data_IF_398470029082
#
_entry.id   IF_398470029082
#
_cell.length_a   1.000
_cell.length_b   1.000
_cell.length_c   1.000
_cell.angle_alpha   90.00
_cell.angle_beta   90.00
_cell.angle_gamma   90.00
#
_symmetry.space_group_name_H-M   'P 1'
#
loop_
_entity.id
_entity.type
_entity.pdbx_description
1 polymer ?
#
# COMPACT_ATOMS: atom_id res chain seq x y z
N UNK A 1 2.66 -10.57 -1.89
CA UNK A 1 1.03 -10.66 -1.82
C UNK A 1 1.08 -9.57 -0.67
N UNK A 2 0.18 -8.87 -0.96
CA UNK A 2 -0.48 -7.33 0.16
C UNK A 2 -1.90 -7.67 0.51
N UNK A 3 -2.08 -7.75 1.97
CA UNK A 3 -3.14 -8.00 2.68
C UNK A 3 -3.36 -6.79 3.69
N UNK A 4 -4.90 -6.82 3.39
CA UNK A 4 -5.46 -5.76 4.14
C UNK A 4 -6.62 -6.24 5.54
N UNK A 5 -6.95 -5.78 6.01
CA UNK A 5 -7.77 -6.03 7.23
C UNK A 5 -8.00 -7.73 7.75
N UNK A 6 -6.47 -7.79 7.88
CA UNK A 6 -6.06 -9.11 8.46
C UNK A 6 -6.77 -9.65 9.66
N UNK A 7 -7.13 -8.75 10.69
CA UNK A 7 -8.11 -9.50 11.54
C UNK A 7 -6.89 -10.61 12.72
N UNK A 8 -5.78 -9.81 12.37
CA UNK A 8 -4.32 -10.95 13.28
C UNK A 8 -4.29 -10.45 14.14
N UNK A 9 -3.62 -10.51 15.50
CA UNK A 9 -3.08 -9.80 16.75
C UNK A 9 -1.94 -10.71 16.87
N UNK A 10 -1.17 -10.22 17.86
CA UNK A 10 0.11 -10.80 18.41
C UNK A 10 0.12 -12.10 18.64
N UNK A 11 -1.15 -12.81 18.76
CA UNK A 11 -1.33 -14.00 20.02
C UNK A 11 -1.85 -14.93 18.72
N UNK A 12 -1.80 -15.24 17.91
CA UNK A 12 -1.99 -15.45 16.49
C UNK A 12 -0.87 -15.30 15.65
N UNK A 13 -0.08 -16.42 15.50
CA UNK A 13 1.40 -16.75 15.05
C UNK A 13 1.19 -18.30 14.60
N UNK A 14 0.79 -19.44 14.62
CA UNK A 14 1.26 -21.01 13.67
C UNK A 14 -0.14 -20.95 12.28
N UNK A 15 -0.92 -20.69 12.20
CA UNK A 15 -1.76 -20.52 11.00
C UNK A 15 -1.97 -19.89 10.19
N UNK A 16 -1.08 -18.92 10.62
CA UNK A 16 -0.87 -17.59 9.60
C UNK A 16 0.50 -17.87 8.12
N UNK A 17 1.14 -19.07 8.66
CA UNK A 17 1.83 -19.37 8.35
C UNK A 17 2.06 -19.94 6.67
N UNK A 18 2.01 -19.49 5.70
CA UNK A 18 2.39 -19.70 4.37
C UNK A 18 3.69 -20.84 3.75
N UNK A 19 3.87 -21.54 3.63
CA UNK A 19 5.06 -22.53 2.86
C UNK A 19 5.77 -21.79 1.87
N UNK A 20 6.62 -21.42 2.20
CA UNK A 20 7.51 -21.13 0.88
C UNK A 20 7.61 -19.45 1.33
N UNK A 21 6.96 -18.49 2.39
CA UNK A 21 6.66 -17.05 2.34
C UNK A 21 6.92 -16.86 3.60
N UNK A 22 7.83 -15.68 3.63
CA UNK A 22 7.71 -14.92 4.59
C UNK A 22 6.40 -13.72 5.05
N UNK A 23 6.45 -13.47 6.43
CA UNK A 23 5.66 -12.47 6.85
C UNK A 23 6.01 -11.06 7.01
N UNK A 24 5.71 -10.12 7.28
CA UNK A 24 5.87 -9.00 7.44
C UNK A 24 4.63 -8.08 7.52
N UNK A 25 4.12 -7.58 8.94
CA UNK A 25 2.91 -7.77 9.27
C UNK A 25 2.74 -6.46 10.20
N UNK A 26 1.76 -5.23 9.87
CA UNK A 26 1.06 -4.70 11.20
C UNK A 26 -0.18 -4.83 11.70
N UNK A 27 0.09 -4.95 13.03
CA UNK A 27 -1.50 -5.51 13.72
C UNK A 27 -1.98 -4.20 14.24
N UNK A 28 -3.86 -3.99 14.33
CA UNK A 28 -4.54 -2.67 14.67
C UNK A 28 -3.96 -2.96 16.56
N UNK A 29 -3.47 -1.66 17.18
CA UNK A 29 -3.65 -1.66 18.44
C UNK A 29 -4.80 -1.33 19.16
N UNK A 30 -5.14 -1.64 20.22
CA UNK A 30 -6.29 -1.82 21.43
C UNK A 30 -8.02 -1.52 20.41
N UNK A 31 -8.06 -2.47 19.37
CA UNK A 31 -9.34 -1.96 19.07
C UNK A 31 -9.52 -3.44 18.31
N UNK A 32 -10.91 -4.42 17.71
CA UNK A 32 -11.13 -5.58 17.38
C UNK A 32 -10.73 -4.91 15.65
N UNK A 33 -10.54 -6.15 14.81
CA UNK A 33 -10.20 -5.89 13.25
C UNK A 33 -9.16 -5.05 12.67
N UNK A 34 -8.94 -5.24 11.08
CA UNK A 34 -7.97 -4.48 10.59
C UNK A 34 -6.12 -4.79 10.78
N UNK A 35 -5.03 -4.09 10.56
CA UNK A 35 -4.20 -5.06 10.28
C UNK A 35 -3.35 -4.59 8.71
N UNK A 36 -2.41 -5.13 8.70
CA UNK A 36 -1.78 -4.55 6.92
C UNK A 36 -0.86 -5.97 7.20
N UNK A 37 -0.93 -6.86 6.13
CA UNK A 37 0.43 -7.67 5.95
C UNK A 37 0.95 -8.09 4.24
N UNK A 38 2.09 -8.36 4.49
CA UNK A 38 3.05 -8.40 3.17
C UNK A 38 3.38 -10.25 3.40
N UNK A 39 3.05 -10.88 2.41
CA UNK A 39 3.65 -12.19 2.33
C UNK A 39 4.44 -12.09 1.28
N UNK A 40 5.77 -12.24 1.21
CA UNK A 40 6.66 -12.79 0.27
C UNK A 40 7.70 -14.03 0.02
N UNK A 41 8.08 -14.62 -1.11
CA UNK A 41 8.55 -15.60 -1.32
C UNK A 41 10.06 -15.63 -0.45
N UNK A 42 10.43 -16.65 0.38
CA UNK A 42 11.88 -17.00 1.09
C UNK A 42 12.91 -16.40 0.22
N UNK A 43 12.67 -16.68 -0.88
CA UNK A 43 14.02 -16.54 -2.10
C UNK A 43 14.45 -15.23 -1.99
N UNK A 44 13.35 -14.43 -1.45
CA UNK A 44 13.56 -12.59 -1.65
C UNK A 44 14.05 -12.08 -0.55
N UNK A 45 15.42 -11.77 -0.37
CA UNK A 45 15.65 -10.79 0.86
C UNK A 45 15.12 -9.14 1.09
N UNK A 46 14.16 -9.87 2.19
CA UNK A 46 13.69 -8.08 1.77
C UNK A 46 13.17 -8.35 3.88
N UNK A 47 13.57 -7.39 3.91
CA UNK A 47 13.43 -6.83 5.32
C UNK A 47 12.46 -5.51 5.31
N UNK A 48 11.77 -5.81 6.77
CA UNK A 48 11.15 -4.89 7.35
C UNK A 48 11.77 -3.56 7.43
N UNK A 49 11.01 -2.16 6.80
CA UNK A 49 12.07 -1.36 7.35
C UNK A 49 10.96 -0.10 8.04
N UNK A 50 9.93 -0.69 8.13
CA UNK A 50 8.49 0.19 8.96
C UNK A 50 7.28 -0.48 9.28
N UNK A 51 6.87 0.02 10.45
CA UNK A 51 5.86 -0.46 10.92
C UNK A 51 4.83 0.40 11.65
N UNK A 52 3.55 0.66 11.29
CA UNK A 52 2.95 1.97 12.33
C UNK A 52 1.54 1.81 12.36
N UNK A 53 0.70 1.67 13.66
CA UNK A 53 -0.61 1.51 14.15
C UNK A 53 -0.95 2.87 14.47
N UNK A 54 -1.77 3.72 13.86
CA UNK A 54 -2.57 5.29 14.30
C UNK A 54 -3.37 4.88 14.15
N UNK A 55 -4.31 5.07 15.59
CA UNK A 55 -6.18 5.50 15.34
C UNK A 55 -7.11 4.45 14.35
N UNK A 56 -6.38 3.02 14.33
CA UNK A 56 -7.14 2.03 13.07
C UNK A 56 -6.39 2.18 12.28
N UNK A 57 -5.22 2.88 11.39
CA UNK A 57 -4.99 3.37 10.32
C UNK A 57 -3.48 2.34 10.23
N UNK A 58 -3.09 1.31 9.40
CA UNK A 58 -2.12 -0.32 10.50
C UNK A 58 -1.61 0.61 8.45
N UNK A 59 -0.06 0.59 8.92
CA UNK A 59 1.36 0.28 7.69
C UNK A 59 2.06 -0.27 7.73
N UNK A 60 2.60 -0.96 6.90
CA UNK A 60 3.53 -2.05 7.13
C UNK A 60 4.74 -1.41 5.63
N UNK A 61 5.70 -1.27 5.91
CA UNK A 61 6.90 -1.12 4.71
C UNK A 61 7.89 -2.03 4.61
N UNK A 62 8.29 -2.87 3.66
CA UNK A 62 9.22 -3.70 3.58
C UNK A 62 10.39 -3.71 2.14
N UNK A 63 11.15 -3.39 2.26
CA UNK A 63 12.46 -2.80 1.71
C UNK A 63 13.01 -4.18 1.05
N UNK A 64 13.00 -4.74 -0.21
CA UNK A 64 13.33 -6.20 -1.19
C UNK A 64 14.09 -5.58 -2.03
N UNK A 65 15.57 -6.33 -1.34
CA UNK A 65 17.06 -5.52 -1.72
C UNK A 65 17.10 -6.27 -3.56
N UNK A 66 16.97 -7.73 -3.42
CA UNK A 66 17.24 -7.85 -5.18
C UNK A 66 16.82 -7.64 -6.40
N UNK A 67 15.41 -6.74 -6.31
CA UNK A 67 14.65 -5.63 -6.90
C UNK A 67 14.72 -4.33 -6.72
N UNK A 68 15.55 -3.79 -6.03
CA UNK A 68 15.69 -2.47 -5.15
C UNK A 68 14.15 -1.92 -5.40
N UNK A 69 13.16 -2.29 -4.43
CA UNK A 69 12.18 -2.12 -4.52
C UNK A 69 11.55 -1.61 -3.20
N UNK A 70 10.98 -0.95 -2.72
CA UNK A 70 10.26 -0.41 -1.04
C UNK A 70 8.52 -1.22 -1.52
N UNK A 71 8.20 -1.73 -0.93
CA UNK A 71 6.68 -1.95 -0.95
C UNK A 71 5.67 -1.79 0.59
N UNK A 72 4.98 -0.95 0.38
CA UNK A 72 4.12 -0.24 1.41
C UNK A 72 2.82 -1.02 1.55
N UNK A 73 2.22 -1.24 2.03
CA UNK A 73 0.58 -1.51 2.66
C UNK A 73 -0.18 -0.88 3.38
N UNK A 74 -0.84 -0.20 3.37
CA UNK A 74 -1.79 0.59 4.33
C UNK A 74 -3.15 0.49 4.55
N UNK A 75 -3.79 0.17 5.09
CA UNK A 75 -4.97 -0.30 5.64
C UNK A 75 -5.49 1.31 6.21
N UNK A 76 -6.71 1.77 5.60
CA UNK A 76 -7.39 3.14 6.27
C UNK A 76 -9.04 2.63 6.31
N UNK A 77 -9.40 2.69 7.59
CA UNK A 77 -10.82 2.08 7.24
C UNK A 77 -11.29 3.66 7.21
N UNK A 78 -12.70 3.53 6.90
CA UNK A 78 -13.97 4.59 6.68
C UNK A 78 -13.83 5.67 7.40
N UNK A 79 -13.53 5.37 8.74
CA UNK A 79 -13.99 6.43 9.95
C UNK A 79 -12.43 6.60 10.54
N UNK A 80 -12.05 6.76 10.10
CA UNK A 80 -10.28 6.93 10.34
C UNK A 80 -10.03 8.57 10.39
N UNK A 81 -9.71 9.03 11.69
CA UNK A 81 -9.68 10.68 11.76
C UNK A 81 -8.36 11.43 10.55
N UNK A 82 -8.69 12.57 9.99
CA UNK A 82 -7.39 12.67 9.23
C UNK A 82 -6.22 12.49 9.91
N UNK A 83 -6.18 13.15 11.59
CA UNK A 83 -4.64 13.16 12.25
C UNK A 83 -3.95 11.71 12.33
N UNK A 84 -4.92 10.56 12.20
CA UNK A 84 -4.09 9.19 12.07
C UNK A 84 -3.69 9.11 10.85
N UNK A 85 -4.87 9.45 10.33
CA UNK A 85 -4.03 8.77 8.72
C UNK A 85 -2.64 9.86 8.06
N UNK A 86 -2.72 11.27 8.95
CA UNK A 86 -1.39 12.21 8.65
C UNK A 86 -0.69 11.61 9.03
N UNK A 87 -0.63 10.99 10.13
CA UNK A 87 0.71 10.32 10.86
C UNK A 87 1.19 8.89 10.15
N UNK A 88 0.53 8.32 9.43
CA UNK A 88 0.95 7.23 8.33
C UNK A 88 1.16 8.04 7.27
N UNK A 89 1.04 8.98 6.44
CA UNK A 89 1.57 10.02 5.31
C UNK A 89 2.86 10.65 5.51
N UNK A 90 3.18 10.91 6.87
CA UNK A 90 4.45 11.39 7.00
C UNK A 90 5.22 10.37 7.43
N UNK A 91 4.52 9.30 7.75
CA UNK A 91 5.79 8.06 7.93
C UNK A 91 6.29 7.64 6.45
N UNK A 92 4.95 7.37 5.73
CA UNK A 92 5.71 7.42 4.02
C UNK A 92 6.56 8.55 3.91
N UNK A 93 6.76 9.55 4.11
CA UNK A 93 7.08 10.35 3.71
C UNK A 93 8.88 10.12 4.16
N UNK A 94 9.07 9.92 5.42
CA UNK A 94 10.25 9.59 5.92
C UNK A 94 10.89 8.48 5.87
N UNK A 95 10.20 7.17 5.20
CA UNK A 95 10.64 6.04 4.37
C UNK A 95 11.29 6.70 3.14
N UNK A 96 10.43 7.28 2.48
CA UNK A 96 10.73 7.48 0.88
C UNK A 96 12.00 8.82 1.14
N UNK A 97 12.19 9.71 1.98
CA UNK A 97 12.99 10.42 1.83
C UNK A 97 14.58 9.91 2.27
N UNK A 98 14.72 8.89 2.72
CA UNK A 98 16.17 8.25 3.37
C UNK A 98 16.48 7.10 1.84
N UNK A 99 15.70 7.13 0.52
CA UNK A 99 16.38 6.56 -0.57
C UNK A 99 17.96 7.12 -1.09
N UNK A 100 18.48 6.12 -1.15
CA UNK A 100 19.85 6.77 -1.63
C UNK A 100 20.11 5.98 -3.65
N UNK A 101 20.92 6.55 -3.98
CA UNK A 101 21.18 5.98 -5.50
C UNK A 101 21.83 4.90 -5.75
N UNK A 102 21.31 3.68 -6.52
CA UNK A 102 20.00 3.96 -7.40
C UNK A 102 18.93 3.70 -6.78
N UNK A 103 17.59 4.95 -6.98
CA UNK A 103 16.45 5.23 -6.77
C UNK A 103 15.82 3.48 -6.26
N UNK A 104 15.29 3.08 -5.69
CA UNK A 104 14.39 2.29 -5.44
C UNK A 104 12.89 2.44 -6.42
N UNK A 105 12.37 1.37 -7.19
CA UNK A 105 10.64 1.23 -7.42
C UNK A 105 10.36 1.56 -5.88
N UNK A 106 9.47 2.24 -5.89
CA UNK A 106 8.38 2.54 -4.63
C UNK A 106 6.76 1.73 -4.82
N UNK A 107 6.53 1.01 -4.61
CA UNK A 107 5.30 0.63 -4.88
C UNK A 107 4.66 0.65 -3.32
N UNK A 108 3.06 1.29 -3.12
CA UNK A 108 2.25 1.53 -2.07
C UNK A 108 0.98 1.01 -2.69
N UNK A 109 0.24 0.22 -1.78
CA UNK A 109 -1.34 -0.55 -2.21
C UNK A 109 -2.11 -0.58 -0.38
N UNK A 110 -3.36 -0.79 -0.79
CA UNK A 110 -3.71 -1.19 0.12
C UNK A 110 -5.08 -0.32 -0.03
N UNK A 111 -6.48 -0.31 1.03
CA UNK A 111 -7.05 0.06 1.07
C UNK A 111 -7.72 1.28 1.60
N UNK A 112 -8.09 2.05 0.98
CA UNK A 112 -7.86 3.63 1.11
C UNK A 112 -9.51 4.15 1.21
N UNK A 113 -10.74 3.45 1.48
CA UNK A 113 -11.96 3.92 1.82
C UNK A 113 -11.88 4.98 1.45
N UNK A 114 -12.04 5.29 0.39
CA UNK A 114 -12.64 6.95 -0.71
C UNK A 114 -13.53 6.67 -1.93
N UNK A 115 -15.05 6.10 -0.72
CA UNK A 115 -15.83 5.65 -2.11
C UNK A 115 -16.32 6.62 -2.54
N UNK A 116 -15.90 8.06 -2.82
CA UNK A 116 -16.61 9.44 -2.82
C UNK A 116 -15.51 10.21 -4.63
N UNK A 117 -14.61 8.96 -4.71
CA UNK A 117 -13.87 9.40 -6.06
C UNK A 117 -14.21 8.10 -6.89
N UNK A 118 -13.98 8.43 -7.92
CA UNK A 118 -13.47 7.68 -9.53
C UNK A 118 -11.60 8.08 -9.74
N UNK A 119 -11.53 6.67 -10.27
CA UNK A 119 -10.13 6.85 -10.94
C UNK A 119 -10.28 6.73 -12.26
N UNK A 120 -9.69 7.80 -13.26
CA UNK A 120 -10.07 7.41 -14.93
C UNK A 120 -8.47 7.45 -15.20
N UNK A 121 -7.71 6.28 -16.30
CA UNK A 121 -6.85 6.12 -16.79
C UNK A 121 -6.47 7.39 -17.18
N UNK A 122 -5.42 7.55 -17.55
CA UNK A 122 -4.93 8.87 -18.51
C UNK A 122 -3.67 8.15 -19.65
N UNK A 123 -3.57 8.92 -20.61
CA UNK A 123 -2.30 8.23 -21.79
C UNK A 123 -0.94 7.84 -21.13
N UNK A 124 -0.32 7.83 -19.94
CA UNK A 124 0.79 7.38 -19.61
C UNK A 124 0.37 6.62 -18.18
N UNK A 125 -0.29 5.64 -18.55
CA UNK A 125 -0.94 4.52 -17.95
C UNK A 125 -1.27 4.48 -16.66
N UNK A 126 -1.24 5.94 -15.91
CA UNK A 126 -1.67 6.20 -14.50
C UNK A 126 -3.03 6.60 -14.83
N UNK A 127 -3.77 7.18 -13.54
CA UNK A 127 -4.86 7.36 -13.03
C UNK A 127 -5.05 8.92 -12.74
N UNK A 128 -5.85 9.76 -13.05
CA UNK A 128 -6.10 11.19 -12.20
C UNK A 128 -8.12 10.42 -12.04
N UNK A 129 -8.08 11.77 -10.81
CA UNK A 129 -9.07 11.30 -9.73
C UNK A 129 -9.99 12.25 -10.16
N UNK A 130 -11.62 12.20 -10.44
CA UNK A 130 -12.16 12.75 -9.68
C UNK A 130 -13.69 12.56 -9.24
N UNK A 131 -14.08 13.47 -8.35
CA UNK A 131 -15.01 13.46 -7.28
C UNK A 131 -16.48 12.98 -7.92
N UNK A 132 -17.21 12.00 -7.22
CA UNK A 132 -18.68 11.83 -7.76
C UNK A 132 -19.44 12.75 -7.38
N UNK A 133 -20.62 13.13 -8.59
CA UNK A 133 -21.35 14.05 -7.48
C UNK A 133 -22.52 13.14 -6.80
N UNK A 134 -23.14 13.78 -5.86
CA UNK A 134 -23.74 13.29 -5.06
C UNK A 134 -23.39 12.32 -4.14
N UNK A 135 -21.47 12.24 -4.06
CA UNK A 135 -20.94 11.26 -3.62
C UNK A 135 -21.30 11.22 -1.54
N UNK A 136 -21.68 12.20 -0.80
CA UNK A 136 -21.88 12.05 0.40
C UNK A 136 -20.76 12.56 0.94
N UNK A 137 -19.54 12.91 0.19
CA UNK A 137 -17.95 13.14 0.51
C UNK A 137 -18.04 14.28 1.82
N UNK A 138 -17.46 13.87 2.80
CA UNK A 138 -17.20 14.35 4.47
C UNK A 138 -15.91 15.82 4.23
N UNK A 139 -16.31 16.78 4.74
CA UNK A 139 -14.80 17.27 5.24
C UNK A 139 -13.52 16.85 5.09
N UNK A 140 -13.81 16.11 6.25
CA UNK A 140 -12.63 15.27 6.81
C UNK A 140 -12.39 13.98 5.58
N UNK A 141 -13.36 13.23 4.78
CA UNK A 141 -12.11 12.52 3.80
C UNK A 141 -11.86 13.51 2.60
N UNK A 142 -12.46 14.42 1.87
CA UNK A 142 -12.18 15.72 1.20
C UNK A 142 -10.44 15.89 1.83
N UNK A 143 -10.28 16.03 3.03
CA UNK A 143 -9.12 16.36 3.63
C UNK A 143 -8.18 15.12 3.59
N UNK A 144 -8.39 14.24 4.04
CA UNK A 144 -7.53 13.09 3.81
C UNK A 144 -7.52 12.82 2.51
N UNK A 145 -8.12 12.77 1.39
CA UNK A 145 -7.47 12.70 0.02
C UNK A 145 -6.78 13.62 -0.20
N UNK A 146 -7.12 15.40 -0.56
CA UNK A 146 -5.99 15.78 -0.39
C UNK A 146 -4.67 15.84 0.34
N UNK A 147 -4.45 15.41 1.38
CA UNK A 147 -3.12 15.04 1.84
C UNK A 147 -2.71 13.60 1.08
N UNK A 148 -3.56 12.93 0.91
CA UNK A 148 -2.63 11.71 -0.09
C UNK A 148 -2.33 11.78 -1.29
N UNK A 149 -3.04 13.19 -2.15
CA UNK A 149 -2.63 13.04 -2.88
C UNK A 149 -1.03 13.96 -3.02
N UNK A 150 -1.40 15.26 -2.22
CA UNK A 150 0.11 15.60 -1.93
C UNK A 150 1.50 14.92 -1.51
N UNK A 151 1.05 13.68 -1.01
CA UNK A 151 2.54 12.94 -0.30
C UNK A 151 2.53 12.24 -1.56
N UNK A 152 1.73 11.69 -2.19
CA UNK A 152 2.28 11.11 -3.52
C UNK A 152 3.13 11.70 -4.79
N UNK A 153 1.98 13.20 -4.83
CA UNK A 153 2.54 13.47 -5.93
C UNK A 153 4.33 14.34 -5.56
N UNK A 154 4.18 14.03 -4.37
CA UNK A 154 5.52 14.97 -3.90
C UNK A 154 6.68 13.96 -4.04
N UNK A 155 6.34 12.58 -4.04
CA UNK A 155 6.93 11.60 -3.59
C UNK A 155 7.69 10.75 -5.70
N UNK A 156 6.58 11.31 -6.07
CA UNK A 156 6.33 10.97 -7.63
C UNK A 156 5.62 9.98 -8.06
N UNK A 157 4.61 9.38 -7.07
CA UNK A 157 3.98 8.76 -7.11
C UNK A 157 2.58 8.62 -7.88
N UNK A 158 2.30 7.82 -8.73
CA UNK A 158 1.09 7.83 -9.78
C UNK A 158 0.02 6.39 -9.69
N UNK A 159 -1.51 6.72 -9.51
CA UNK A 159 -2.09 5.45 -8.86
C UNK A 159 -2.69 4.70 -10.29
N UNK A 160 -2.59 3.86 -10.22
CA UNK A 160 -2.60 2.41 -11.45
C UNK A 160 -3.95 1.68 -11.93
N UNK A 161 -4.69 2.05 -10.79
CA UNK A 161 -5.78 0.88 -10.58
C UNK A 161 -7.52 1.85 -11.10
N UNK A 162 -7.93 1.61 -12.20
CA UNK A 162 -9.46 2.44 -12.61
C UNK A 162 -10.80 1.58 -12.17
N UNK A 163 -10.71 0.08 -11.76
CA UNK A 163 -11.65 -0.43 -12.10
C UNK A 163 -12.60 -0.23 -10.21
N UNK A 164 -13.43 -0.43 -10.70
CA UNK A 164 -13.75 -0.80 -9.18
C UNK A 164 -13.67 -2.03 -8.36
N UNK A 165 -12.73 -1.93 -7.39
CA UNK A 165 -12.82 -3.17 -6.28
C UNK A 165 -13.32 -3.28 -5.28
N UNK A 166 -14.97 -2.71 -4.66
CA UNK A 166 -15.85 -2.93 -4.10
C UNK A 166 -16.86 -2.51 -4.53
N UNK A 167 -17.82 -3.25 -4.72
CA UNK A 167 -19.04 -2.98 -5.56
C UNK A 167 -18.60 -2.26 -6.73
N UNK A 168 -19.12 -0.33 -7.00
CA UNK A 168 -18.82 0.64 -7.44
C UNK A 168 -17.62 1.28 -7.19
N UNK A 169 -16.72 1.27 -6.56
CA UNK A 169 -15.99 1.99 -6.02
C UNK A 169 -14.60 1.24 -6.16
N UNK A 170 -13.61 2.13 -6.19
CA UNK A 170 -12.28 1.83 -6.53
C UNK A 170 -11.76 2.41 -4.99
N UNK A 171 -11.62 1.39 -4.20
CA UNK A 171 -11.26 1.52 -2.50
C UNK A 171 -9.73 1.27 -2.90
N UNK A 172 -9.37 -0.17 -3.34
CA UNK A 172 -8.07 -0.64 -2.95
C UNK A 172 -7.04 0.06 -4.29
N UNK A 173 -6.06 0.61 -4.06
CA UNK A 173 -5.15 1.72 -4.98
C UNK A 173 -4.09 1.39 -5.22
N UNK A 174 -3.25 1.04 -5.96
CA UNK A 174 -2.22 0.93 -6.27
C UNK A 174 -1.21 2.26 -7.00
N UNK A 175 -0.55 2.49 -5.90
CA UNK A 175 0.63 3.83 -6.47
C UNK A 175 1.72 3.47 -6.41
N UNK A 176 2.97 3.90 -7.59
CA UNK A 176 4.19 3.98 -8.28
C UNK A 176 4.82 4.87 -8.71
N UNK A 177 6.26 4.89 -8.55
CA UNK A 177 7.00 6.06 -9.15
C UNK A 177 7.31 4.96 -10.78
N UNK A 178 7.21 3.91 -11.35
CA UNK A 178 7.61 2.79 -11.83
C UNK A 178 6.50 2.50 -12.62
N UNK A 179 5.29 2.98 -13.49
CA UNK A 179 4.16 2.64 -14.39
C UNK A 179 4.42 1.45 -15.57
N UNK A 180 5.64 1.77 -15.93
CA UNK A 180 6.05 0.69 -16.89
C UNK A 180 6.28 -0.34 -16.20
N UNK A 181 6.59 -0.77 -14.94
CA UNK A 181 6.85 -1.84 -14.44
C UNK A 181 5.72 -3.11 -14.65
N UNK A 182 4.38 -2.57 -14.73
CA UNK A 182 3.18 -3.53 -14.93
C UNK A 182 2.77 -3.56 -16.06
N UNK A 183 3.09 -5.17 -16.43
CA UNK A 183 2.84 -5.31 -17.64
C UNK A 183 1.39 -5.95 -17.77
N UNK A 184 0.64 -6.32 -16.76
CA UNK A 184 -0.58 -6.56 -16.58
C UNK A 184 -1.13 -6.37 -15.62
N UNK A 185 -2.47 -5.41 -14.99
CA UNK A 185 -3.22 -4.77 -13.92
C UNK A 185 -4.90 -5.84 -14.36
N UNK A 186 -4.94 -6.84 -13.31
CA UNK A 186 -6.25 -7.56 -13.46
C UNK A 186 -6.78 -7.28 -12.20
N UNK A 187 -8.47 -6.92 -11.87
CA UNK A 187 -9.22 -6.76 -11.12
C UNK A 187 -10.15 -7.67 -11.02
N UNK A 188 -9.86 -9.16 -10.31
CA UNK A 188 -10.75 -9.94 -9.95
C UNK A 188 -11.90 -10.37 -8.74
N UNK A 189 -12.97 -10.39 -9.15
CA UNK A 189 -13.96 -10.89 -7.75
C UNK A 189 -13.16 -12.05 -6.67
N UNK A 190 -13.60 -12.21 -5.74
CA UNK A 190 -12.93 -13.32 -4.55
C UNK A 190 -14.40 -13.75 -4.24
N UNK A 191 -14.53 -15.13 -3.32
CA UNK A 191 -15.31 -15.87 -2.67
C UNK A 191 -15.35 -15.61 -1.05
N UNK A 192 -14.05 -14.98 -1.09
CA UNK A 192 -13.55 -14.90 0.08
C UNK A 192 -13.88 -13.68 0.97
N UNK A 193 -13.83 -12.64 -0.09
CA UNK A 193 -14.42 -11.04 0.34
C UNK A 193 -15.21 -10.52 -0.66
N UNK A 194 -15.80 -9.20 0.00
CA UNK A 194 -16.69 -8.75 -0.42
C UNK A 194 -15.90 -7.26 -1.76
N UNK A 195 -14.38 -7.10 -1.33
CA UNK A 195 -12.99 -6.88 -1.96
C UNK A 195 -12.83 -7.54 -3.22
N UNK A 196 -12.70 -7.17 -4.37
CA UNK A 196 -12.24 -7.93 -5.65
C UNK A 196 -10.28 -7.99 -5.28
N UNK A 197 -9.88 -8.89 -5.87
CA UNK A 197 -8.43 -9.39 -5.64
C UNK A 197 -8.22 -8.14 -6.84
N UNK A 198 -6.67 -7.24 -6.42
CA UNK A 198 -5.63 -6.94 -7.72
C UNK A 198 -4.55 -7.30 -7.58
N UNK A 199 -4.39 -8.43 -9.25
CA UNK A 199 -3.06 -9.31 -9.69
C UNK A 199 -2.20 -8.14 -10.82
N UNK A 200 -1.04 -7.84 -10.10
CA UNK A 200 -0.40 -6.72 -10.50
C UNK A 200 0.92 -8.29 -11.66
N UNK A 201 1.61 -8.08 -12.71
CA UNK A 201 2.52 -8.72 -13.16
C UNK A 201 3.06 -8.11 -13.58
N UNK A 202 4.36 -7.62 -13.23
CA UNK A 202 5.88 -7.09 -12.89
C UNK A 202 6.86 -7.32 -13.99
N UNK A 203 7.47 -6.86 -14.96
CA UNK A 203 8.75 -6.98 -15.53
C UNK A 203 10.07 -6.95 -14.71
N UNK A 204 10.30 -6.80 -13.27
CA UNK A 204 11.24 -6.14 -12.21
C UNK A 204 11.88 -7.94 -12.44
N UNK A 205 12.99 -7.33 -13.05
CA UNK A 205 14.21 -8.29 -13.03
C UNK A 205 14.69 -8.68 -11.70
N UNK A 206 15.02 -10.04 -11.70
CA UNK A 206 16.17 -10.35 -10.57
C UNK A 206 17.62 -9.70 -10.65
N UNK A 207 17.98 -8.47 -10.32
CA UNK A 207 19.26 -8.57 -10.60
C UNK A 207 19.97 -9.30 -9.48
N UNK A 208 21.13 -9.90 -10.14
CA UNK A 208 21.90 -10.93 -9.78
C UNK A 208 23.04 -10.67 -8.87
N UNK A 209 23.13 -8.74 -8.40
CA UNK A 209 24.03 -8.19 -8.00
C UNK A 209 23.49 -6.43 -7.67
N UNK A 210 23.62 -6.29 -6.44
CA UNK A 210 23.84 -4.96 -5.67
C UNK A 210 23.62 -4.75 -4.75
N UNK A 211 24.19 -4.40 -3.55
CA UNK A 211 23.95 -4.14 -2.23
C UNK A 211 23.44 -2.95 -1.50
N UNK A 212 22.13 -2.16 -1.90
CA UNK A 212 22.07 -1.34 -1.39
C UNK A 212 21.89 -0.79 -0.26
N UNK A 213 22.60 -0.20 0.43
CA UNK A 213 22.39 -0.30 2.39
C UNK A 213 21.46 0.50 2.42
N UNK A 214 20.70 0.64 3.60
CA UNK A 214 19.66 1.67 4.00
C UNK A 214 20.16 1.69 5.53
N UNK A 215 20.88 3.37 5.29
CA UNK A 215 21.60 3.27 6.84
C UNK A 215 20.03 3.14 7.88
N UNK A 216 20.46 2.39 8.85
CA UNK A 216 19.96 2.04 9.85
C UNK A 216 20.35 2.98 10.90
N UNK A 217 20.06 4.29 11.45
CA UNK A 217 20.54 5.04 12.37
C UNK A 217 19.32 4.04 13.81
N UNK A 218 19.57 3.43 14.46
CA UNK A 218 19.02 3.39 16.01
C UNK A 218 18.50 4.33 16.74
N UNK A 219 17.36 4.08 17.07
CA UNK A 219 16.74 5.08 18.31
C UNK A 219 16.42 3.78 19.31
#
# INVERSE_FOLDING_TARGET
MNFTETWLDKYIQKDIKIKGYQLHREDRENKEGGGAAIYIKDEYDAEKIAGLSSGGVEMVAIYIKRINTINIVIYKPPDASTNDFSTILEKVQEITSRVTKPEPTVIITGDFNFPFIRWIRGSNNGCRWEEKKNSGATTEGRRQLKKLIEVVDRIGLVQVVEEPTREKNTLDLVFTNDVDMFTHIEVTGSSMSDHKRIELTTNLIKNNSQTTRIDKKEY
#
